data_IF_140126072080
#
_entry.id   IF_140126072080
#
_cell.length_a   1.000
_cell.length_b   1.000
_cell.length_c   1.000
_cell.angle_alpha   90.00
_cell.angle_beta   90.00
_cell.angle_gamma   90.00
#
_symmetry.space_group_name_H-M   'P 1'
#
loop_
_entity.id
_entity.type
_entity.pdbx_description
1 polymer ?
#
# COMPACT_ATOMS: atom_id res chain seq x y z
N UNK A 1 6.38 -35.69 -25.88
CA UNK A 1 6.86 -34.35 -25.29
C UNK A 1 6.58 -33.11 -25.35
N UNK A 2 6.19 -32.53 -24.02
CA UNK A 2 5.36 -31.05 -23.89
C UNK A 2 6.17 -29.99 -24.78
N UNK A 3 5.65 -29.40 -25.42
CA UNK A 3 6.46 -28.27 -26.07
C UNK A 3 6.64 -27.33 -24.72
N UNK A 4 7.31 -26.48 -24.67
CA UNK A 4 7.17 -25.71 -23.98
C UNK A 4 6.55 -24.36 -23.61
N UNK A 5 6.08 -23.79 -22.22
CA UNK A 5 5.02 -22.56 -23.27
C UNK A 5 6.11 -21.22 -23.98
N UNK A 6 7.23 -21.30 -23.55
CA UNK A 6 8.09 -20.20 -24.13
C UNK A 6 8.24 -20.12 -26.09
N UNK A 7 7.96 -22.01 -26.27
CA UNK A 7 8.41 -22.00 -27.87
C UNK A 7 6.72 -22.31 -28.56
N UNK A 8 6.01 -21.86 -28.02
CA UNK A 8 4.09 -21.89 -28.10
C UNK A 8 4.04 -21.04 -29.46
N UNK A 9 3.73 -20.98 -31.02
CA UNK A 9 3.63 -20.65 -31.75
C UNK A 9 2.49 -19.69 -31.53
N UNK A 10 2.17 -18.70 -32.35
CA UNK A 10 0.73 -17.93 -32.28
C UNK A 10 -0.83 -18.90 -32.60
N UNK A 11 -0.46 -19.68 -33.72
CA UNK A 11 -1.32 -20.98 -33.97
C UNK A 11 -2.05 -21.63 -32.40
N UNK A 12 -0.52 -22.83 -31.88
CA UNK A 12 -0.94 -23.36 -30.76
C UNK A 12 -1.16 -22.19 -29.23
N UNK A 13 -0.90 -21.02 -29.67
CA UNK A 13 -1.14 -20.53 -28.26
C UNK A 13 -2.79 -20.20 -28.03
N UNK A 14 -3.48 -20.21 -29.64
CA UNK A 14 -4.88 -19.59 -29.86
C UNK A 14 -5.76 -21.50 -29.14
N UNK A 15 -5.25 -22.33 -29.70
CA UNK A 15 -5.75 -23.68 -29.54
C UNK A 15 -5.65 -23.95 -27.84
N UNK A 16 -4.51 -23.53 -27.21
CA UNK A 16 -4.36 -24.34 -26.02
C UNK A 16 -4.41 -23.40 -24.41
N UNK A 17 -5.20 -22.19 -24.86
CA UNK A 17 -5.56 -21.18 -24.20
C UNK A 17 -5.61 -21.57 -23.29
N UNK A 18 -6.68 -22.69 -22.20
CA UNK A 18 -7.11 -22.97 -20.86
C UNK A 18 -5.84 -24.02 -20.45
N UNK A 19 -5.22 -24.68 -21.25
CA UNK A 19 -4.12 -24.97 -20.48
C UNK A 19 -2.69 -24.32 -20.08
N UNK A 20 -2.66 -22.77 -20.79
CA UNK A 20 -1.88 -21.89 -20.79
C UNK A 20 -2.51 -21.21 -19.24
N UNK A 21 -3.37 -20.77 -19.32
CA UNK A 21 -4.65 -20.55 -18.02
C UNK A 21 -3.89 -20.96 -16.90
N UNK A 22 -4.14 -22.14 -16.73
CA UNK A 22 -3.55 -23.37 -15.82
C UNK A 22 -1.82 -23.26 -15.23
N UNK A 23 -1.19 -22.77 -16.56
CA UNK A 23 0.50 -23.00 -16.37
C UNK A 23 0.31 -21.40 -15.44
N UNK A 24 -0.50 -20.36 -15.85
CA UNK A 24 -0.24 -19.26 -15.23
C UNK A 24 -0.90 -18.45 -14.15
N UNK A 25 -2.20 -19.89 -13.56
CA UNK A 25 -3.20 -18.91 -12.77
C UNK A 25 -1.89 -18.87 -11.04
N UNK A 26 -1.05 -19.93 -10.60
CA UNK A 26 0.04 -19.28 -9.49
C UNK A 26 1.20 -19.68 -10.39
N UNK A 27 1.98 -18.12 -10.99
CA UNK A 27 3.62 -18.31 -11.28
C UNK A 27 4.04 -18.39 -10.40
N UNK A 28 4.95 -18.78 -10.13
CA UNK A 28 6.22 -19.19 -9.36
C UNK A 28 7.87 -18.88 -10.30
N UNK A 29 7.74 -18.72 -11.61
CA UNK A 29 8.73 -18.07 -12.22
C UNK A 29 8.58 -17.24 -13.29
N UNK A 30 9.52 -16.37 -13.95
CA UNK A 30 9.36 -15.74 -15.25
C UNK A 30 10.57 -15.65 -16.34
N UNK A 31 10.44 -16.32 -17.70
CA UNK A 31 11.68 -16.23 -18.38
C UNK A 31 12.24 -15.08 -18.20
N UNK A 32 13.24 -14.89 -18.11
CA UNK A 32 13.81 -13.75 -18.65
C UNK A 32 14.46 -13.33 -20.09
N UNK A 33 13.79 -13.89 -20.81
CA UNK A 33 14.37 -14.02 -22.79
C UNK A 33 13.08 -13.20 -23.18
N UNK A 34 12.15 -13.73 -22.43
CA UNK A 34 10.59 -13.25 -23.47
C UNK A 34 9.54 -13.00 -22.43
N UNK A 35 9.98 -12.93 -21.18
CA UNK A 35 8.87 -11.90 -20.09
C UNK A 35 7.48 -13.19 -19.65
N UNK A 36 7.19 -14.54 -20.40
CA UNK A 36 6.23 -15.49 -20.11
C UNK A 36 6.11 -16.22 -18.67
N UNK A 37 5.15 -16.16 -17.81
CA UNK A 37 5.07 -16.38 -16.76
C UNK A 37 4.54 -17.75 -16.51
N UNK A 38 5.09 -18.18 -15.24
CA UNK A 38 4.71 -20.17 -15.25
C UNK A 38 4.61 -20.38 -13.60
N UNK A 39 3.95 -21.60 -13.41
CA UNK A 39 4.17 -22.30 -11.87
C UNK A 39 5.61 -22.56 -12.15
N UNK A 40 6.03 -23.44 -13.06
CA UNK A 40 6.98 -24.47 -13.18
C UNK A 40 7.84 -24.46 -14.10
N UNK A 41 9.22 -24.46 -13.39
CA UNK A 41 10.81 -23.96 -14.37
C UNK A 41 10.73 -24.61 -15.68
N UNK A 42 9.98 -25.63 -15.96
CA UNK A 42 10.06 -26.74 -16.83
C UNK A 42 9.50 -26.02 -18.65
N UNK A 43 8.46 -25.28 -17.96
CA UNK A 43 7.73 -24.56 -18.81
C UNK A 43 8.33 -23.34 -19.61
N UNK A 44 9.10 -22.53 -19.02
CA UNK A 44 10.06 -21.82 -19.26
C UNK A 44 11.72 -21.94 -20.00
N UNK A 45 12.19 -21.05 -20.63
CA UNK A 45 13.06 -20.89 -21.27
C UNK A 45 14.28 -20.77 -21.07
N UNK A 46 14.55 -19.86 -19.96
CA UNK A 46 15.50 -18.93 -19.23
C UNK A 46 14.79 -18.47 -17.72
N UNK A 47 14.56 -19.51 -16.66
CA UNK A 47 13.48 -19.73 -15.82
C UNK A 47 14.44 -18.54 -15.01
N UNK A 48 13.60 -17.95 -14.00
CA UNK A 48 13.85 -17.16 -12.70
C UNK A 48 12.93 -16.92 -12.04
N UNK A 49 13.13 -17.37 -10.80
CA UNK A 49 11.90 -17.29 -9.71
C UNK A 49 11.63 -15.76 -9.40
N UNK A 50 10.60 -15.82 -9.03
CA UNK A 50 9.80 -14.75 -8.86
C UNK A 50 9.84 -14.13 -6.55
N UNK A 51 10.53 -13.20 -6.69
CA UNK A 51 10.43 -12.81 -5.49
C UNK A 51 9.28 -12.89 -4.95
N UNK A 52 8.76 -13.87 -4.38
CA UNK A 52 6.78 -13.30 -3.91
C UNK A 52 6.35 -14.80 -2.98
N UNK A 53 6.62 -14.92 -1.59
CA UNK A 53 5.43 -15.48 -1.39
C UNK A 53 5.00 -14.08 -0.25
N UNK A 54 3.91 -13.28 -1.34
CA UNK A 54 2.40 -12.89 -0.55
C UNK A 54 1.75 -13.04 -1.37
N UNK A 55 0.81 -14.18 -0.98
CA UNK A 55 -0.93 -14.08 -2.17
C UNK A 55 -1.09 -12.57 -1.08
N UNK A 56 -1.51 -11.43 -2.21
CA UNK A 56 -2.35 -10.39 -1.88
C UNK A 56 -2.46 -9.75 -0.29
N UNK A 57 -1.54 -9.35 0.13
CA UNK A 57 -2.02 -8.94 1.45
C UNK A 57 -3.52 -7.99 1.60
N UNK A 58 -4.40 -9.24 2.16
CA UNK A 58 -5.35 -8.48 2.81
C UNK A 58 -4.75 -7.24 3.60
N UNK A 59 -5.72 -6.07 2.89
CA UNK A 59 -5.36 -4.95 3.66
C UNK A 59 -5.86 -4.81 5.33
N UNK A 60 -6.43 -6.04 5.81
CA UNK A 60 -7.22 -5.58 6.86
C UNK A 60 -6.72 -5.87 8.30
N UNK A 61 -5.65 -6.07 8.38
CA UNK A 61 -5.05 -6.81 9.62
C UNK A 61 -3.45 -5.96 10.01
N UNK A 62 -3.08 -4.96 9.65
CA UNK A 62 -2.23 -4.66 10.20
C UNK A 62 -2.54 -3.58 11.77
N UNK A 63 -2.44 -4.18 12.40
CA UNK A 63 -2.82 -4.09 13.60
C UNK A 63 -1.71 -4.95 14.81
N UNK A 64 -0.80 -5.33 14.76
CA UNK A 64 0.02 -5.86 15.94
C UNK A 64 1.61 -5.96 15.55
N UNK A 65 2.09 -5.11 15.62
CA UNK A 65 3.61 -5.17 15.66
C UNK A 65 4.18 -5.78 17.13
N UNK A 66 4.06 -6.90 17.26
CA UNK A 66 5.42 -7.68 18.71
C UNK A 66 6.92 -8.11 17.81
N UNK A 67 7.78 -7.52 18.83
CA UNK A 67 9.31 -7.94 18.50
C UNK A 67 9.53 -8.96 18.38
N UNK A 68 10.97 -9.11 17.63
CA UNK A 68 11.85 -10.20 17.06
C UNK A 68 11.50 -11.36 16.32
N UNK A 69 12.09 -11.60 15.41
CA UNK A 69 13.85 -11.53 15.48
C UNK A 69 13.99 -11.46 13.68
N UNK A 70 15.38 -10.79 13.03
CA UNK A 70 16.41 -11.62 12.44
C UNK A 70 16.21 -11.08 10.87
N UNK A 71 15.31 -10.03 10.18
CA UNK A 71 15.97 -9.63 8.68
C UNK A 71 17.06 -8.52 8.71
N UNK A 72 17.76 -8.62 8.34
CA UNK A 72 18.73 -7.58 8.46
C UNK A 72 18.41 -6.92 6.90
N UNK A 73 18.45 -5.67 6.64
CA UNK A 73 19.09 -4.86 5.79
C UNK A 73 19.03 -5.20 4.77
N UNK A 74 18.03 -4.67 3.66
CA UNK A 74 18.03 -4.29 2.49
C UNK A 74 17.50 -2.76 2.02
N UNK A 75 17.23 -1.88 3.21
CA UNK A 75 16.58 -0.68 3.31
C UNK A 75 17.62 0.12 3.33
N UNK A 76 18.03 1.11 2.24
CA UNK A 76 19.05 1.71 2.41
C UNK A 76 19.10 3.20 4.23
N UNK A 77 19.85 2.93 4.84
CA UNK A 77 19.88 3.58 5.70
C UNK A 77 19.94 4.89 6.73
N UNK A 78 19.67 5.71 5.21
CA UNK A 78 19.67 7.09 5.05
C UNK A 78 18.17 7.43 4.46
N UNK A 79 17.34 6.71 4.19
CA UNK A 79 16.43 7.32 3.51
C UNK A 79 15.10 6.86 4.75
N UNK A 80 15.34 6.08 6.04
CA UNK A 80 14.75 5.53 7.07
C UNK A 80 15.18 7.05 8.29
N UNK A 81 15.99 7.41 8.27
CA UNK A 81 16.11 8.70 9.15
C UNK A 81 15.41 10.11 8.56
N UNK A 82 15.35 9.99 7.22
CA UNK A 82 14.94 11.19 6.24
C UNK A 82 13.30 10.93 6.59
N UNK A 83 12.64 9.86 6.85
CA UNK A 83 11.45 9.18 7.00
C UNK A 83 10.53 9.50 8.34
N UNK A 84 11.70 8.76 9.41
CA UNK A 84 11.55 9.31 10.75
C UNK A 84 11.64 11.01 11.08
N UNK A 85 12.57 11.69 10.78
CA UNK A 85 12.44 13.44 10.36
C UNK A 85 10.99 13.41 10.11
N UNK A 86 10.80 13.31 8.95
CA UNK A 86 9.36 13.90 8.61
C UNK A 86 7.56 13.06 9.39
N UNK A 87 7.79 12.45 9.86
CA UNK A 87 7.02 11.75 11.14
C UNK A 87 7.05 12.33 12.06
N UNK A 88 8.83 12.88 12.80
CA UNK A 88 8.52 13.45 14.01
C UNK A 88 7.71 15.04 13.94
N UNK A 89 8.34 15.74 12.37
CA UNK A 89 7.36 17.28 12.29
C UNK A 89 5.76 17.26 11.89
N UNK A 90 5.77 15.82 11.36
CA UNK A 90 4.13 15.64 11.28
C UNK A 90 3.26 16.01 12.63
N UNK A 91 3.93 14.77 13.79
CA UNK A 91 3.68 14.85 15.05
C UNK A 91 3.15 16.16 15.91
N UNK A 92 4.32 16.89 15.60
CA UNK A 92 4.72 18.24 15.73
C UNK A 92 3.34 19.59 15.66
N UNK A 93 2.90 19.07 13.92
CA UNK A 93 1.99 19.55 13.36
C UNK A 93 0.91 19.33 14.04
N UNK A 94 0.32 18.22 14.05
CA UNK A 94 -1.11 17.55 14.75
C UNK A 94 -1.30 18.08 16.20
N UNK A 95 0.25 18.22 16.76
CA UNK A 95 -0.35 18.83 18.40
C UNK A 95 -0.35 20.04 18.67
N UNK A 96 0.35 21.08 17.63
CA UNK A 96 -0.34 21.96 16.78
C UNK A 96 -1.72 22.60 16.92
N UNK A 97 -2.12 21.33 16.15
CA UNK A 97 -3.83 21.94 15.64
C UNK A 97 -4.57 21.38 16.88
N UNK A 98 -4.29 20.36 17.03
CA UNK A 98 -5.25 20.54 18.75
C UNK A 98 -5.13 20.96 19.37
N UNK A 99 -4.06 21.91 19.53
CA UNK A 99 -4.08 23.08 20.67
C UNK A 99 -4.71 24.52 20.47
N UNK A 100 -4.51 24.59 19.11
CA UNK A 100 -5.06 25.61 18.68
C UNK A 100 -6.58 25.43 18.51
N UNK A 101 -7.36 24.01 18.22
CA UNK A 101 -8.91 23.58 18.01
C UNK A 101 -9.05 23.73 19.80
N UNK A 102 -8.08 23.11 20.96
CA UNK A 102 -8.98 23.67 22.24
C UNK A 102 -8.79 25.19 22.72
N UNK A 103 -7.98 25.76 21.87
CA UNK A 103 -7.65 27.62 22.36
C UNK A 103 -9.02 27.78 21.67
N UNK A 104 -9.79 27.94 20.12
CA UNK A 104 -10.80 27.73 19.63
C UNK A 104 -12.33 27.49 20.21
N UNK A 105 -12.49 26.62 20.49
CA UNK A 105 -13.04 26.13 21.77
C UNK A 105 -13.32 27.02 22.84
N UNK A 106 -12.11 27.00 23.45
CA UNK A 106 -12.62 28.10 24.82
C UNK A 106 -12.84 29.81 24.45
N UNK A 107 -12.80 30.07 23.32
CA UNK A 107 -12.60 31.19 22.88
C UNK A 107 -14.28 31.66 22.69
N UNK A 108 -14.56 30.48 22.09
CA UNK A 108 -16.13 29.96 21.79
C UNK A 108 -17.05 30.35 22.55
N UNK A 109 -16.79 29.12 23.81
CA UNK A 109 -17.43 29.40 24.82
C UNK A 109 -17.79 30.32 25.70
N UNK A 110 -16.27 31.44 25.67
CA UNK A 110 -16.45 32.89 26.39
C UNK A 110 -16.96 33.47 25.45
N UNK A 111 -17.08 33.51 24.22
CA UNK A 111 -17.78 34.18 23.23
C UNK A 111 -19.49 34.51 23.72
N UNK A 112 -19.80 32.89 23.57
CA UNK A 112 -21.06 32.59 23.88
C UNK A 112 -21.93 32.96 25.62
N UNK A 113 -20.90 32.79 26.45
CA UNK A 113 -21.33 33.33 27.79
C UNK A 113 -21.19 34.71 27.64
N UNK A 114 -20.25 35.77 26.79
CA UNK A 114 -20.64 37.09 26.73
C UNK A 114 -21.80 37.79 25.81
N UNK A 115 -21.83 37.27 24.73
CA UNK A 115 -22.61 37.39 23.97
C UNK A 115 -23.37 36.34 23.05
N UNK A 116 -24.45 35.82 23.79
CA UNK A 116 -25.30 34.11 22.97
C UNK A 116 -25.78 34.51 21.58
N UNK A 117 -26.31 36.32 21.66
CA UNK A 117 -27.12 36.28 20.58
C UNK A 117 -25.92 36.07 19.21
N UNK A 118 -24.91 36.60 19.16
CA UNK A 118 -23.60 36.23 17.98
C UNK A 118 -23.00 35.02 17.66
N UNK A 119 -23.08 34.33 18.88
CA UNK A 119 -22.25 32.82 18.64
C UNK A 119 -23.75 32.22 17.82
N UNK A 120 -25.14 32.58 17.69
CA UNK A 120 -26.33 31.52 16.93
C UNK A 120 -25.98 32.49 15.64
N UNK A 121 -25.99 33.52 15.17
CA UNK A 121 -25.70 34.26 13.88
C UNK A 121 -24.29 33.68 13.11
N UNK A 122 -23.56 33.46 14.00
CA UNK A 122 -22.18 32.73 12.97
C UNK A 122 -22.28 31.68 12.81
N UNK A 123 -22.89 30.83 13.94
CA UNK A 123 -23.22 29.23 13.78
C UNK A 123 -24.37 28.97 12.74
N UNK A 124 -25.17 29.87 12.03
CA UNK A 124 -26.21 29.92 11.11
C UNK A 124 -25.51 30.34 10.05
N UNK A 125 -24.60 31.04 9.64
CA UNK A 125 -23.42 31.63 8.27
C UNK A 125 -22.68 30.05 8.29
N UNK A 126 -22.01 29.57 8.96
CA UNK A 126 -21.23 28.45 8.90
C UNK A 126 -21.88 27.19 7.94
N UNK A 127 -22.98 26.93 8.49
CA UNK A 127 -23.72 25.78 8.11
C UNK A 127 -24.71 26.31 6.89
N UNK A 128 -24.19 27.27 6.03
CA UNK A 128 -24.80 27.24 5.10
C UNK A 128 -24.10 27.68 4.32
N UNK A 129 -22.50 26.82 4.19
CA UNK A 129 -21.58 26.62 3.23
C UNK A 129 -21.02 25.52 3.31
#
# INVERSE_FOLDING_TARGET
MAKRLCKLSRSEIATSLGEIERLVAEPQFLCRACARVAADKKSLCKPQALSAKSPAANISALSEIETNTGVASLLPKGSLKKQQKFHKKLEKVLKKQRKLMKKQQQLEGKVAQTNPALVHEIAAQVSMH
#
